data_IF_829989369807
#
_entry.id   IF_829989369807
#
_cell.length_a   1.000
_cell.length_b   1.000
_cell.length_c   1.000
_cell.angle_alpha   90.00
_cell.angle_beta   90.00
_cell.angle_gamma   90.00
#
_symmetry.space_group_name_H-M   'P 1'
#
loop_
_entity.id
_entity.type
_entity.pdbx_description
1 polymer ?
#
# COMPACT_ATOMS: atom_id res chain seq x y z
N UNK A 1 25.52 -9.87 25.84
CA UNK A 1 24.41 -9.99 25.08
C UNK A 1 25.79 -10.31 23.92
N UNK A 2 26.63 -9.67 23.60
CA UNK A 2 27.76 -9.71 22.57
C UNK A 2 28.83 -10.97 22.35
N UNK A 3 28.80 -11.65 23.66
CA UNK A 3 29.73 -13.05 24.11
C UNK A 3 29.53 -14.23 23.90
N UNK A 4 28.46 -14.56 22.93
CA UNK A 4 27.67 -16.31 23.05
C UNK A 4 27.82 -16.15 21.23
N UNK A 5 28.27 -17.16 20.54
CA UNK A 5 28.33 -17.36 18.85
C UNK A 5 27.02 -16.54 18.37
N UNK A 6 26.80 -15.95 17.32
CA UNK A 6 25.78 -15.78 17.30
C UNK A 6 24.84 -16.83 16.23
N UNK A 7 24.24 -17.04 17.01
CA UNK A 7 23.66 -18.33 16.52
C UNK A 7 22.30 -17.65 15.41
N UNK A 8 22.51 -17.72 14.10
CA UNK A 8 21.50 -17.30 13.15
C UNK A 8 19.90 -17.40 13.23
N UNK A 9 19.97 -18.73 13.01
CA UNK A 9 18.92 -19.54 13.28
C UNK A 9 18.27 -19.34 14.92
N UNK A 10 18.61 -19.15 16.14
CA UNK A 10 18.34 -18.66 16.98
C UNK A 10 17.31 -17.20 16.90
N UNK A 11 18.15 -16.52 16.26
CA UNK A 11 17.90 -14.94 16.26
C UNK A 11 16.70 -14.97 15.48
N UNK A 12 16.64 -15.76 13.91
CA UNK A 12 15.68 -15.83 13.45
C UNK A 12 14.42 -16.91 14.13
N UNK A 13 14.28 -17.19 14.63
CA UNK A 13 13.08 -18.02 15.40
C UNK A 13 12.95 -17.02 16.32
N UNK A 14 13.62 -16.94 17.17
CA UNK A 14 13.26 -15.55 18.37
C UNK A 14 12.55 -14.40 17.69
N UNK A 15 12.64 -13.90 16.47
CA UNK A 15 12.28 -12.79 15.61
C UNK A 15 11.06 -13.19 14.99
N UNK A 16 10.85 -14.05 14.41
CA UNK A 16 9.65 -14.99 14.28
C UNK A 16 8.41 -14.96 15.24
N UNK A 17 9.23 -15.57 16.53
CA UNK A 17 8.26 -15.69 17.47
C UNK A 17 7.69 -14.52 17.98
N UNK A 18 8.27 -13.84 18.16
CA UNK A 18 8.09 -11.91 18.92
C UNK A 18 6.85 -11.63 18.15
N UNK A 19 7.29 -11.51 16.25
CA UNK A 19 6.58 -11.09 15.25
C UNK A 19 5.07 -12.00 15.54
N UNK A 20 4.91 -13.27 15.81
CA UNK A 20 3.63 -13.73 15.70
C UNK A 20 3.00 -13.19 17.13
N UNK A 21 4.05 -12.99 18.03
CA UNK A 21 3.47 -12.52 19.59
C UNK A 21 3.11 -11.02 19.45
N UNK A 22 3.43 -10.72 18.61
CA UNK A 22 2.87 -8.87 18.57
C UNK A 22 1.26 -8.90 18.89
N UNK A 23 0.85 -9.51 19.34
CA UNK A 23 -0.77 -9.57 19.79
C UNK A 23 -1.17 -8.74 20.85
N UNK A 24 -0.25 -7.60 21.55
CA UNK A 24 -0.38 -6.95 22.81
C UNK A 24 -0.94 -5.26 22.94
N UNK A 25 -1.60 -5.85 20.82
CA UNK A 25 -2.14 -4.24 21.03
C UNK A 25 -3.16 -4.29 20.20
N UNK A 26 -4.37 -4.42 21.09
CA UNK A 26 -5.67 -4.73 20.92
C UNK A 26 -6.52 -3.70 20.17
N UNK A 27 -5.40 -2.81 18.99
CA UNK A 27 -6.37 -1.64 18.51
C UNK A 27 -7.40 -2.37 17.96
N UNK A 28 -8.57 -1.01 17.60
CA UNK A 28 -9.80 -1.19 16.84
C UNK A 28 -8.73 -0.39 15.53
N UNK A 29 -9.58 -1.22 14.66
CA UNK A 29 -9.42 -1.03 13.50
C UNK A 29 -10.53 -0.96 12.26
N UNK A 30 -11.20 0.67 12.18
CA UNK A 30 -12.78 0.58 11.34
C UNK A 30 -11.90 -0.15 10.13
N UNK A 31 -12.57 -0.75 9.45
CA UNK A 31 -12.69 -1.52 7.66
C UNK A 31 -14.12 -1.75 7.17
N UNK A 32 -13.83 -0.95 6.12
CA UNK A 32 -15.68 -1.37 5.49
C UNK A 32 -16.53 -0.77 6.32
N UNK A 33 -16.23 0.01 7.30
CA UNK A 33 -17.64 0.60 7.91
C UNK A 33 -17.51 -0.09 9.25
N UNK A 34 -17.08 -1.61 9.67
CA UNK A 34 -17.27 -2.15 10.79
C UNK A 34 -15.64 -2.19 11.44
N UNK A 35 -15.70 -1.92 12.75
CA UNK A 35 -14.74 -2.15 14.00
C UNK A 35 -14.26 -3.74 13.94
N UNK A 36 -13.06 -3.70 13.87
CA UNK A 36 -12.43 -4.89 13.78
C UNK A 36 -11.28 -4.72 15.17
N UNK A 37 -11.05 -6.11 16.07
CA UNK A 37 -10.47 -5.94 16.82
C UNK A 37 -9.87 -7.47 16.88
N UNK A 38 -8.56 -7.73 16.86
CA UNK A 38 -8.54 -8.75 16.51
C UNK A 38 -8.36 -10.27 17.17
N UNK A 39 -8.23 -9.96 18.82
CA UNK A 39 -8.85 -10.90 19.82
C UNK A 39 -10.33 -11.08 19.91
N UNK A 40 -11.14 -10.42 19.58
CA UNK A 40 -12.77 -10.60 19.40
C UNK A 40 -13.51 -11.00 18.07
N UNK A 41 -12.90 -10.00 17.57
CA UNK A 41 -13.45 -10.03 15.57
C UNK A 41 -12.20 -9.38 14.51
N UNK A 42 -11.41 -10.52 14.28
CA UNK A 42 -10.49 -10.54 13.37
C UNK A 42 -10.59 -9.85 11.89
N UNK A 43 -9.36 -9.26 11.38
CA UNK A 43 -9.84 -8.57 9.77
C UNK A 43 -9.88 -9.98 9.12
N UNK A 44 -10.55 -9.04 8.31
CA UNK A 44 -10.99 -10.65 6.59
C UNK A 44 -9.47 -10.38 6.14
N UNK A 45 -10.00 -11.77 5.74
CA UNK A 45 -8.67 -12.12 4.60
C UNK A 45 -8.37 -11.09 3.59
N UNK A 46 -9.70 -10.81 3.01
CA UNK A 46 -9.04 -9.62 2.14
C UNK A 46 -8.63 -8.27 2.02
N UNK A 47 -8.43 -7.89 4.00
CA UNK A 47 -8.45 -6.42 4.23
C UNK A 47 -7.53 -6.37 3.30
N UNK A 48 -5.88 -6.53 3.53
CA UNK A 48 -4.83 -6.14 3.01
C UNK A 48 -4.85 -6.18 1.07
N UNK A 49 -4.92 -6.79 0.71
CA UNK A 49 -5.61 -6.84 -1.28
C UNK A 49 -6.50 -5.66 -0.67
N UNK A 50 -7.40 -5.28 -0.93
CA UNK A 50 -8.83 -4.18 -1.04
C UNK A 50 -7.97 -3.12 -0.22
N UNK A 51 -7.42 -2.97 0.94
CA UNK A 51 -6.59 -1.69 1.23
C UNK A 51 -5.33 -1.64 0.23
N UNK A 52 -4.41 -1.95 0.03
CA UNK A 52 -3.72 -1.84 -1.17
C UNK A 52 -4.20 -1.28 -2.25
N UNK A 53 -5.54 -2.07 -2.94
CA UNK A 53 -5.79 -1.65 -4.08
C UNK A 53 -6.80 0.12 -3.82
N UNK A 54 -7.34 0.07 -2.69
CA UNK A 54 -7.80 1.20 -2.28
C UNK A 54 -7.36 2.77 -1.95
N UNK A 55 -5.34 2.41 -1.45
CA UNK A 55 -4.64 3.28 -1.51
C UNK A 55 -3.24 3.76 -2.20
N UNK A 56 -3.38 2.58 -3.10
CA UNK A 56 -2.23 3.07 -4.26
C UNK A 56 -3.70 3.36 -5.68
N UNK A 57 -3.29 5.04 -6.35
CA UNK A 57 -3.59 5.24 -7.26
C UNK A 57 -4.15 4.34 -8.94
N UNK A 58 -5.20 4.43 -8.33
CA UNK A 58 -5.83 3.68 -9.89
C UNK A 58 -4.87 3.22 -10.78
N UNK A 59 -4.39 4.08 -11.64
CA UNK A 59 -3.44 3.73 -12.62
C UNK A 59 -2.07 2.63 -12.56
N UNK A 60 -1.45 3.05 -11.23
CA UNK A 60 -0.55 2.14 -11.20
C UNK A 60 -0.96 0.80 -10.90
N UNK A 61 -2.54 0.78 -10.03
CA UNK A 61 -3.17 -0.64 -9.83
C UNK A 61 -3.02 -1.38 -11.22
N UNK A 62 -3.27 -0.70 -12.57
CA UNK A 62 -3.62 -0.88 -13.83
C UNK A 62 -2.11 -1.27 -14.18
N UNK A 63 -1.23 -0.84 -14.00
CA UNK A 63 -0.07 -0.89 -14.71
C UNK A 63 0.48 -2.52 -13.60
N UNK A 64 0.42 -2.27 -12.62
CA UNK A 64 0.54 -3.34 -11.55
C UNK A 64 -0.13 -4.72 -12.52
N UNK A 65 -1.38 -4.58 -12.82
CA UNK A 65 -1.82 -5.71 -13.16
C UNK A 65 -1.31 -5.86 -15.12
N UNK A 66 -1.09 -5.19 -15.69
CA UNK A 66 -0.87 -5.51 -16.85
C UNK A 66 0.43 -5.40 -16.94
N UNK A 67 1.37 -5.41 -15.77
CA UNK A 67 2.71 -6.09 -15.67
C UNK A 67 2.38 -7.54 -15.66
N UNK A 68 1.73 -8.08 -15.02
CA UNK A 68 1.40 -9.46 -14.65
C UNK A 68 0.92 -10.11 -16.34
N UNK A 69 0.14 -9.00 -16.96
CA UNK A 69 -0.67 -10.24 -18.06
C UNK A 69 0.34 -9.94 -19.12
N UNK A 70 1.32 -9.16 -19.36
CA UNK A 70 2.36 -8.81 -20.29
C UNK A 70 3.41 -10.16 -19.86
N UNK A 71 3.93 -10.35 -18.38
CA UNK A 71 4.74 -11.47 -18.68
C UNK A 71 4.54 -12.80 -18.91
N UNK A 72 3.29 -12.89 -18.43
CA UNK A 72 2.62 -14.18 -18.57
C UNK A 72 2.26 -14.23 -20.36
N UNK A 73 1.57 -13.42 -21.20
CA UNK A 73 1.67 -13.44 -22.73
C UNK A 73 2.98 -13.57 -23.04
N UNK A 74 4.46 -13.05 -22.72
CA UNK A 74 5.41 -12.93 -23.28
C UNK A 74 6.26 -14.91 -23.02
N UNK A 75 5.74 -15.10 -21.78
CA UNK A 75 5.41 -16.43 -21.58
C UNK A 75 5.35 -18.03 -22.32
N UNK A 76 3.75 -17.02 -23.04
CA UNK A 76 3.47 -18.29 -23.32
C UNK A 76 4.03 -17.96 -25.04
N UNK A 77 4.59 -17.11 -24.78
CA UNK A 77 5.18 -16.64 -26.60
C UNK A 77 6.62 -17.36 -26.43
N UNK A 78 7.37 -17.72 -25.52
CA UNK A 78 8.57 -18.04 -25.69
C UNK A 78 9.84 -17.11 -25.87
N UNK A 79 8.92 -15.39 -25.92
CA UNK A 79 9.74 -13.98 -25.78
C UNK A 79 10.71 -13.63 -24.64
N UNK A 80 11.47 -14.34 -23.61
CA UNK A 80 12.16 -14.06 -22.61
C UNK A 80 13.16 -13.28 -23.00
N UNK A 81 13.04 -12.08 -22.58
CA UNK A 81 14.74 -11.29 -22.28
C UNK A 81 15.34 -11.28 -20.69
N UNK A 82 16.15 -10.67 -20.27
CA UNK A 82 16.84 -10.83 -19.13
C UNK A 82 15.80 -10.81 -18.36
N UNK A 83 15.06 -9.30 -18.39
CA UNK A 83 14.06 -8.34 -17.67
C UNK A 83 12.94 -9.93 -17.54
N UNK A 84 12.39 -9.91 -18.23
CA UNK A 84 10.98 -11.30 -18.41
C UNK A 84 11.70 -12.36 -16.92
N UNK A 85 12.95 -13.01 -17.49
CA UNK A 85 13.83 -13.94 -16.28
C UNK A 85 13.42 -13.18 -14.51
N UNK A 86 13.57 -12.30 -14.53
CA UNK A 86 14.63 -11.02 -13.21
C UNK A 86 12.87 -11.02 -12.56
N UNK A 87 11.61 -11.01 -13.37
CA UNK A 87 10.41 -10.40 -13.17
C UNK A 87 9.79 -10.99 -11.86
N UNK A 88 9.62 -12.58 -11.80
CA UNK A 88 9.23 -13.68 -10.68
C UNK A 88 10.21 -12.92 -9.69
N UNK A 89 10.78 -12.57 -9.06
CA UNK A 89 11.70 -12.19 -8.07
C UNK A 89 11.02 -11.11 -7.48
N UNK A 90 10.69 -10.46 -7.85
CA UNK A 90 10.02 -8.96 -7.65
C UNK A 90 8.22 -9.57 -7.21
N UNK A 91 7.65 -10.04 -8.25
CA UNK A 91 6.54 -10.71 -7.71
C UNK A 91 6.52 -11.68 -6.57
N UNK A 92 7.13 -12.49 -6.29
CA UNK A 92 7.03 -13.02 -5.53
C UNK A 92 7.76 -12.38 -4.05
N UNK A 93 8.09 -11.53 -3.95
CA UNK A 93 8.88 -11.17 -2.94
C UNK A 93 7.74 -9.39 -2.16
N UNK A 94 6.96 -9.22 -4.06
CA UNK A 94 5.69 -8.10 -3.10
C UNK A 94 4.19 -9.61 -2.93
N UNK A 95 4.41 -10.56 -3.54
CA UNK A 95 2.90 -11.55 -3.78
C UNK A 95 2.91 -12.23 -2.57
N UNK A 96 3.93 -12.85 -1.49
CA UNK A 96 4.71 -14.06 -0.55
C UNK A 96 4.06 -13.24 0.16
N UNK A 97 4.57 -12.16 0.72
CA UNK A 97 4.09 -11.11 2.02
C UNK A 97 2.74 -11.02 1.71
N UNK A 98 1.82 -10.55 1.33
CA UNK A 98 0.35 -10.17 1.12
C UNK A 98 0.17 -12.00 0.69
N UNK A 99 0.29 -12.97 0.23
CA UNK A 99 -0.52 -14.06 0.33
C UNK A 99 -0.26 -14.68 2.17
N UNK A 100 1.14 -14.63 3.00
CA UNK A 100 0.99 -14.66 4.19
C UNK A 100 0.22 -14.07 4.81
N UNK A 101 0.39 -12.84 4.69
CA UNK A 101 -0.67 -11.99 5.31
C UNK A 101 -2.49 -12.74 5.91
N UNK A 102 -2.74 -12.80 4.05
CA UNK A 102 -4.03 -13.36 4.43
C UNK A 102 -4.56 -14.63 4.56
N UNK A 103 -3.07 -15.55 4.74
CA UNK A 103 -3.24 -17.12 5.51
C UNK A 103 -2.97 -17.08 7.14
N UNK A 104 -2.50 -16.15 7.68
CA UNK A 104 -2.00 -16.13 8.98
C UNK A 104 -2.38 -15.09 10.01
N UNK A 105 -3.37 -14.13 9.36
CA UNK A 105 -4.14 -13.08 9.83
C UNK A 105 -3.30 -12.71 10.65
N UNK A 106 -2.77 -12.00 10.22
CA UNK A 106 -1.15 -11.55 11.42
C UNK A 106 -1.95 -9.90 11.92
N UNK A 107 -1.70 -9.70 13.29
CA UNK A 107 -2.33 -8.80 13.57
C UNK A 107 -2.06 -7.17 12.83
N UNK A 108 -2.27 -6.75 12.02
CA UNK A 108 -2.79 -5.49 11.00
C UNK A 108 -3.03 -4.30 11.91
N UNK A 109 -2.41 -3.40 12.18
CA UNK A 109 -3.28 -2.06 12.30
C UNK A 109 -2.96 -0.88 11.61
N UNK A 110 -3.37 0.40 11.86
CA UNK A 110 -2.91 1.38 10.89
C UNK A 110 -2.92 1.40 9.58
N UNK A 111 -3.32 0.46 8.51
CA UNK A 111 -3.34 0.25 7.46
C UNK A 111 -2.44 -0.81 7.16
N UNK A 112 -1.76 -0.61 6.25
CA UNK A 112 -0.74 -1.29 5.51
C UNK A 112 0.85 -1.08 5.10
N UNK A 113 0.92 -0.44 6.70
CA UNK A 113 2.19 0.22 7.01
C UNK A 113 3.35 -0.60 6.97
N UNK A 114 3.06 -1.52 7.54
CA UNK A 114 4.17 -2.49 8.30
C UNK A 114 4.12 -3.22 6.90
N UNK A 115 3.75 -3.28 5.64
CA UNK A 115 3.92 -3.92 4.26
C UNK A 115 4.42 -2.96 3.35
N UNK A 116 5.19 -1.72 3.63
CA UNK A 116 5.37 -0.81 2.85
C UNK A 116 6.42 -1.54 2.18
N UNK A 117 7.41 -2.34 2.36
CA UNK A 117 8.56 -3.22 1.87
C UNK A 117 7.86 -3.60 0.66
N UNK A 118 6.77 -3.94 0.12
CA UNK A 118 6.57 -4.46 -0.82
C UNK A 118 6.26 -3.68 -1.94
N UNK A 119 6.44 -2.06 -1.80
CA UNK A 119 6.00 -1.24 -2.39
C UNK A 119 7.01 -1.17 -3.41
N UNK A 120 8.42 -1.34 -3.27
CA UNK A 120 9.53 -0.91 -4.28
C UNK A 120 9.50 -2.00 -4.94
N UNK A 121 9.48 -3.55 -4.54
CA UNK A 121 8.96 -4.08 -5.59
C UNK A 121 7.93 -4.38 -6.79
N UNK A 122 6.81 -3.82 -6.14
CA UNK A 122 5.71 -3.80 -7.07
C UNK A 122 5.82 -2.27 -8.36
N UNK A 123 6.92 -1.24 -7.43
CA UNK A 123 7.07 -0.26 -9.02
C UNK A 123 7.84 -0.46 -9.85
N UNK A 124 8.60 -1.42 -9.13
CA UNK A 124 9.72 -2.61 -11.04
C UNK A 124 8.59 -3.10 -11.45
N UNK A 125 7.76 -3.88 -11.00
CA UNK A 125 6.74 -4.70 -11.70
C UNK A 125 5.88 -3.32 -12.96
N UNK A 126 5.91 -1.94 -11.90
CA UNK A 126 4.84 -1.44 -13.11
C UNK A 126 5.92 -0.64 -14.02
N UNK A 127 7.02 -0.36 -13.43
CA UNK A 127 8.34 -0.12 -14.34
C UNK A 127 8.01 -1.14 -15.77
N UNK A 128 8.47 -2.05 -15.57
CA UNK A 128 8.54 -3.30 -16.41
C UNK A 128 7.24 -3.42 -17.35
N UNK A 129 5.96 -3.01 -17.43
CA UNK A 129 4.85 -2.64 -17.68
C UNK A 129 5.21 -1.27 -18.58
N UNK A 130 5.54 -0.46 -18.03
CA UNK A 130 5.86 1.12 -18.81
C UNK A 130 7.29 0.70 -19.91
N UNK A 131 8.23 -0.45 -19.80
CA UNK A 131 9.49 -0.02 -20.53
C UNK A 131 8.37 -1.43 -21.96
N UNK A 132 7.74 -2.08 -21.82
CA UNK A 132 7.07 -3.33 -22.57
C UNK A 132 6.15 -2.03 -23.53
N UNK A 133 5.50 -1.12 -22.68
CA UNK A 133 4.65 -0.10 -23.69
C UNK A 133 5.55 0.84 -24.49
N UNK A 134 6.26 1.46 -23.54
CA UNK A 134 7.41 2.09 -24.49
C UNK A 134 8.52 1.14 -25.41
N UNK A 135 8.51 0.51 -25.49
CA UNK A 135 9.06 -0.66 -26.67
C UNK A 135 8.58 -1.01 -28.05
N UNK A 136 7.32 -0.72 -28.09
CA UNK A 136 6.39 -1.24 -28.86
C UNK A 136 6.79 -0.57 -30.07
N UNK A 137 6.53 -1.12 -31.28
CA UNK A 137 6.75 -0.99 -32.89
C UNK A 137 6.09 0.32 -33.18
N UNK A 138 4.87 -0.25 -32.74
CA UNK A 138 3.45 0.81 -33.66
C UNK A 138 3.73 2.22 -32.19
N UNK A 139 4.55 2.92 -33.28
CA UNK A 139 4.64 4.81 -33.00
C UNK A 139 3.65 4.91 -32.29
N UNK A 140 1.91 4.68 -32.81
CA UNK A 140 0.98 5.22 -32.31
C UNK A 140 0.47 4.98 -30.97
N UNK A 141 0.90 3.43 -30.71
CA UNK A 141 0.68 2.87 -29.61
C UNK A 141 2.08 3.23 -28.33
N UNK A 142 3.27 3.74 -29.15
CA UNK A 142 4.14 3.97 -27.81
C UNK A 142 3.82 5.49 -27.66
N UNK A 143 3.23 6.36 -28.71
CA UNK A 143 2.83 7.96 -28.42
C UNK A 143 1.79 8.06 -26.97
N UNK A 144 0.96 6.91 -27.12
CA UNK A 144 -0.08 7.17 -26.57
C UNK A 144 0.05 7.01 -25.18
N UNK A 145 1.02 5.97 -25.19
CA UNK A 145 1.49 4.95 -23.69
C UNK A 145 2.56 6.26 -23.22
N UNK A 146 3.03 6.74 -23.55
CA UNK A 146 4.24 7.96 -23.20
C UNK A 146 3.14 9.45 -22.84
N UNK A 147 1.73 9.78 -23.60
CA UNK A 147 0.78 10.79 -23.09
C UNK A 147 0.47 10.10 -22.20
N UNK A 148 -0.61 9.18 -21.73
CA UNK A 148 -0.90 8.61 -20.49
C UNK A 148 -0.12 8.98 -19.59
N UNK A 149 1.43 7.99 -19.51
CA UNK A 149 2.10 8.24 -18.34
C UNK A 149 2.68 9.60 -18.43
N UNK A 150 2.79 10.79 -18.96
CA UNK A 150 3.00 12.34 -18.69
C UNK A 150 1.86 12.95 -17.94
N UNK A 151 0.75 12.50 -18.25
CA UNK A 151 -0.70 12.84 -17.74
C UNK A 151 -1.10 12.25 -16.57
N UNK A 152 -0.87 11.12 -16.41
CA UNK A 152 -0.69 10.50 -15.03
C UNK A 152 0.52 10.73 -14.10
N UNK A 153 1.27 11.09 -14.44
CA UNK A 153 3.05 11.56 -13.41
C UNK A 153 1.97 13.47 -13.33
N UNK A 154 1.75 13.88 -13.90
CA UNK A 154 1.30 15.37 -13.65
C UNK A 154 0.12 15.49 -13.17
N UNK A 155 -0.69 14.46 -13.23
CA UNK A 155 -2.54 14.53 -11.97
C UNK A 155 -1.51 14.01 -11.06
N UNK A 156 -0.43 13.61 -10.29
CA UNK A 156 -0.36 13.32 -8.91
C UNK A 156 0.77 14.26 -8.46
N UNK A 157 1.35 15.08 -9.59
CA UNK A 157 2.22 16.12 -9.31
C UNK A 157 1.09 16.98 -8.08
N UNK A 158 0.32 17.41 -8.80
CA UNK A 158 -0.51 18.17 -8.61
C UNK A 158 -1.71 18.05 -7.39
N UNK A 159 -1.97 16.53 -7.72
CA UNK A 159 -2.39 15.95 -5.94
C UNK A 159 -1.97 16.01 -4.90
N UNK A 160 -0.96 15.84 -5.18
CA UNK A 160 0.66 15.61 -3.94
C UNK A 160 -0.02 17.44 -3.69
N UNK A 161 0.26 18.11 -4.18
CA UNK A 161 0.45 19.20 -4.47
C UNK A 161 -0.41 20.31 -3.35
N UNK A 162 -1.54 19.49 -3.68
CA UNK A 162 -3.09 20.05 -3.44
C UNK A 162 -3.18 19.46 -1.88
N UNK A 163 -2.68 18.01 -1.91
CA UNK A 163 -3.26 17.11 -0.35
C UNK A 163 -1.96 17.96 0.70
N UNK A 164 -1.13 18.37 0.11
CA UNK A 164 0.38 18.70 0.79
C UNK A 164 0.78 17.39 1.69
N UNK A 165 0.18 17.71 3.36
CA UNK A 165 0.78 16.89 4.67
C UNK A 165 -0.10 15.49 4.31
N UNK A 166 -1.19 15.85 3.90
CA UNK A 166 -2.43 14.60 4.07
C UNK A 166 -2.42 13.78 3.13
N UNK A 167 -1.15 13.53 2.42
CA UNK A 167 -1.15 12.38 1.89
C UNK A 167 -1.40 10.80 2.11
N UNK A 168 -0.66 11.03 3.31
CA UNK A 168 -1.02 9.86 4.45
C UNK A 168 -2.96 9.46 4.41
N UNK A 169 -3.51 10.06 4.28
CA UNK A 169 -4.73 9.69 4.01
C UNK A 169 -5.32 9.71 2.65
N UNK A 170 -4.69 9.21 1.95
CA UNK A 170 -4.86 9.44 0.49
C UNK A 170 -5.68 7.83 0.02
N UNK A 171 -6.87 8.12 -0.44
CA UNK A 171 -7.62 7.18 -0.59
C UNK A 171 -7.83 7.63 -2.34
N UNK A 172 -7.66 6.25 -3.33
CA UNK A 172 -8.62 6.34 -4.55
C UNK A 172 -9.95 6.36 -4.94
N UNK A 173 -10.11 6.40 -5.60
CA UNK A 173 -11.69 6.83 -6.34
C UNK A 173 -12.72 5.32 -6.02
N UNK A 174 -11.81 4.45 -5.65
CA UNK A 174 -12.63 3.13 -5.54
C UNK A 174 -12.56 3.05 -4.29
N UNK A 175 -12.70 4.07 -3.18
CA UNK A 175 -13.04 3.91 -1.56
C UNK A 175 -14.50 4.93 -1.59
N UNK A 176 -14.98 5.51 -2.91
CA UNK A 176 -16.05 6.02 -2.94
C UNK A 176 -16.38 7.61 -2.14
N UNK A 177 -17.09 8.07 -1.74
CA UNK A 177 -17.14 9.55 -1.52
C UNK A 177 -17.34 9.55 0.56
N UNK A 178 -17.26 8.38 0.90
CA UNK A 178 -17.52 8.39 3.00
C UNK A 178 -16.28 7.58 2.76
N UNK A 179 -15.14 7.78 2.81
CA UNK A 179 -14.14 6.68 3.11
C UNK A 179 -13.68 6.72 4.12
N UNK A 180 -14.08 8.27 5.29
CA UNK A 180 -13.52 8.68 5.93
C UNK A 180 -14.74 7.62 7.06
N UNK A 181 -15.72 7.51 7.08
CA UNK A 181 -16.79 6.95 7.83
C UNK A 181 -16.58 4.95 7.81
N UNK A 182 -15.55 4.82 6.67
CA UNK A 182 -16.06 3.22 6.14
C UNK A 182 -14.23 2.66 6.40
N UNK A 183 -13.20 3.54 6.69
CA UNK A 183 -11.97 3.25 6.64
C UNK A 183 -11.07 4.14 7.83
N UNK A 184 -10.21 3.69 8.03
CA UNK A 184 -9.18 4.16 9.03
C UNK A 184 -7.87 4.77 8.32
N UNK A 185 -8.32 5.98 7.96
CA UNK A 185 -7.74 7.13 6.99
C UNK A 185 -6.38 8.11 7.58
N UNK A 186 -6.52 8.16 8.82
CA UNK A 186 -5.42 8.90 9.32
C UNK A 186 -4.62 8.44 10.48
N UNK A 187 -3.39 7.75 10.52
CA UNK A 187 -2.54 7.33 11.81
C UNK A 187 -2.07 8.24 12.57
N UNK A 188 -1.14 9.46 11.47
CA UNK A 188 -0.15 10.49 11.90
C UNK A 188 -0.99 11.79 12.94
N UNK A 189 -2.40 11.86 12.64
CA UNK A 189 -3.01 13.23 13.06
C UNK A 189 -2.68 14.50 12.69
N UNK A 190 -2.39 14.39 11.21
CA UNK A 190 -1.49 15.06 11.14
C UNK A 190 -2.85 16.19 10.43
N UNK A 191 -3.48 15.75 9.61
CA UNK A 191 -4.91 16.54 9.25
C UNK A 191 -5.66 17.47 10.33
N UNK A 192 -5.38 16.41 11.77
CA UNK A 192 -5.99 16.90 12.80
C UNK A 192 -5.72 17.95 13.50
N UNK A 193 -3.87 17.76 13.84
CA UNK A 193 -3.16 18.93 14.17
C UNK A 193 -3.02 20.09 13.36
N UNK A 194 -3.61 20.39 11.91
CA UNK A 194 -3.94 21.69 10.83
C UNK A 194 -5.54 22.38 11.49
N UNK A 195 -6.16 21.24 11.70
CA UNK A 195 -7.89 21.60 11.53
C UNK A 195 -7.80 22.54 13.17
N UNK A 196 -7.19 21.27 14.05
CA UNK A 196 -6.99 22.45 15.87
C UNK A 196 -6.24 23.31 15.30
N UNK A 197 -4.89 23.60 15.12
CA UNK A 197 -4.51 24.82 14.77
C UNK A 197 -5.42 26.18 14.43
N UNK A 198 -5.84 26.08 13.01
CA UNK A 198 -7.19 26.54 12.05
C UNK A 198 -8.18 27.11 13.41
N UNK A 199 -8.60 26.41 13.98
CA UNK A 199 -9.83 26.60 15.22
C UNK A 199 -9.11 27.10 16.52
N UNK A 200 -7.45 26.87 16.91
CA UNK A 200 -7.50 27.59 17.54
C UNK A 200 -6.86 29.09 16.94
N UNK A 201 -6.64 29.54 16.05
CA UNK A 201 -6.51 30.89 15.56
C UNK A 201 -7.12 31.05 15.11
N UNK A 202 -8.49 30.36 15.11
CA UNK A 202 -10.05 31.55 14.60
C UNK A 202 -10.50 32.07 16.37
N UNK A 203 -10.77 30.74 17.18
CA UNK A 203 -11.33 30.67 18.67
C UNK A 203 -10.78 30.82 19.63
N UNK A 204 -9.56 31.02 19.63
CA UNK A 204 -8.64 31.01 20.47
C UNK A 204 -8.58 29.55 20.92
N UNK A 205 -8.26 29.66 22.75
CA UNK A 205 -7.89 28.32 23.28
C UNK A 205 -9.32 27.70 23.63
N UNK A 206 -9.61 26.01 22.63
CA UNK A 206 -10.47 25.00 22.21
C UNK A 206 -10.23 24.22 23.22
N UNK A 207 -11.11 23.31 24.09
CA UNK A 207 -11.69 22.18 24.36
C UNK A 207 -12.18 21.31 23.80
N UNK A 208 -10.97 20.52 23.09
CA UNK A 208 -12.07 19.48 22.01
C UNK A 208 -11.90 17.87 22.15
N UNK A 209 -12.66 17.26 22.44
CA UNK A 209 -13.33 16.12 22.68
C UNK A 209 -13.06 15.25 21.48
N UNK A 210 -12.04 14.56 20.89
CA UNK A 210 -11.94 13.42 19.85
C UNK A 210 -12.79 12.53 20.38
N UNK A 211 -14.06 12.38 19.48
CA UNK A 211 -14.87 11.28 19.52
C UNK A 211 -14.49 10.38 18.33
N UNK A 212 -12.98 10.01 17.86
CA UNK A 212 -12.23 9.05 16.41
C UNK A 212 -13.05 9.12 15.68
N UNK A 213 -12.71 10.16 14.70
CA UNK A 213 -11.97 9.47 13.23
C UNK A 213 -10.62 9.74 13.45
N UNK A 214 -10.21 8.93 14.34
CA UNK A 214 -8.52 9.24 13.92
C UNK A 214 -8.32 7.85 14.22
#
# INVERSE_FOLDING_TARGET
>A
IWGQGFHLWEFLLWNLSKRTNFSRMDGKVLFDGTWYVHSTNPLPWYYLPKLIALTIPVYLSVLLWSSIGIWLYKGRKHQWNFADRIYPLFALTSGIPVLVAMLCDPNLYNGWRHMYFIYGPMIVMMAYAVRYLLQQPAIRARRIATAMLVVFIGCNGVGIALTGQSSSAYTNILAGGDACGRYEMEYYGVTAKKILKSLVDRYGEIWIKSDGCG
#
